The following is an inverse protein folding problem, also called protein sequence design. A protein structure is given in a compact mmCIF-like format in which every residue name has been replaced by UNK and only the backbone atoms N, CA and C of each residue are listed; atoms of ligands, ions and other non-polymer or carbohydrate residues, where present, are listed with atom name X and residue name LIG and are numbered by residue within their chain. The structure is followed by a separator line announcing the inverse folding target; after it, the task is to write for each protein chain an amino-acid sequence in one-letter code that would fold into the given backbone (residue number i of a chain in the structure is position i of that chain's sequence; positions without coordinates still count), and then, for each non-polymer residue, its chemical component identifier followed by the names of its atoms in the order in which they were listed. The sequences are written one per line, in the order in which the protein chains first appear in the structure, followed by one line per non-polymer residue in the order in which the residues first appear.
data_IF_045394637732
#
_entry.id   IF_045394637732
#
_cell.length_a   1.000
_cell.length_b   1.000
_cell.length_c   1.000
_cell.angle_alpha   90.00
_cell.angle_beta   90.00
_cell.angle_gamma   90.00
#
_symmetry.space_group_name_H-M   'P 1'
#
loop_
_entity.id
_entity.type
_entity.pdbx_description
1 polymer ?
#
# COMPACT_ATOMS: atom_id res chain seq x y z
N UNK A 1 -12.75 -5.52 9.72
CA UNK A 1 -12.70 -4.37 8.75
C UNK A 1 -11.52 -4.44 7.55
N UNK A 2 -12.53 -4.12 6.71
CA UNK A 2 -11.09 -4.52 5.30
C UNK A 2 -11.22 -2.97 4.53
N UNK A 3 -9.89 -2.53 4.38
CA UNK A 3 -9.56 -1.09 3.61
C UNK A 3 -8.44 -1.32 2.94
N UNK A 4 -9.07 -0.85 1.77
CA UNK A 4 -8.66 -0.23 0.70
C UNK A 4 -7.22 0.80 0.46
N UNK A 5 -6.18 0.93 0.40
CA UNK A 5 -4.70 1.74 0.52
C UNK A 5 -5.18 2.06 -1.28
N UNK A 6 -5.43 3.80 -1.49
CA UNK A 6 -4.92 4.02 -3.00
C UNK A 6 -4.29 5.20 -2.71
N UNK A 7 -2.78 4.61 -2.43
CA UNK A 7 -1.66 5.17 -2.47
C UNK A 7 -0.41 4.99 -3.65
N UNK A 8 -0.18 5.58 -4.84
CA UNK A 8 0.39 5.16 -5.82
C UNK A 8 1.34 6.46 -6.41
N UNK A 9 2.25 6.09 -7.30
CA UNK A 9 3.11 7.14 -8.01
C UNK A 9 4.71 7.21 -6.96
N UNK A 10 4.81 8.51 -6.45
CA UNK A 10 6.34 8.31 -5.87
C UNK A 10 6.30 8.24 -4.59
N UNK A 11 7.69 8.34 -3.98
CA UNK A 11 7.67 8.04 -2.73
C UNK A 11 7.40 9.11 -2.06
N UNK A 12 6.99 10.27 -2.13
CA UNK A 12 6.71 10.86 -0.66
C UNK A 12 4.98 10.90 -0.77
N UNK A 13 4.17 9.70 -1.19
CA UNK A 13 2.85 9.53 -1.16
C UNK A 13 3.11 7.74 -0.19
N UNK A 14 3.83 6.90 -0.94
CA UNK A 14 3.88 5.68 -0.69
C UNK A 14 4.89 5.39 0.84
N UNK A 15 5.88 6.18 1.60
CA UNK A 15 6.25 6.23 2.61
C UNK A 15 5.86 6.71 3.33
N UNK A 16 4.74 7.26 3.86
CA UNK A 16 3.83 7.80 4.75
C UNK A 16 2.78 6.86 4.87
N UNK A 17 2.31 6.11 3.62
CA UNK A 17 0.98 5.66 3.33
C UNK A 17 1.16 4.13 4.19
N UNK A 18 2.56 3.38 3.66
CA UNK A 18 3.43 2.42 4.46
C UNK A 18 3.30 2.32 5.69
N UNK A 19 3.63 3.63 6.16
CA UNK A 19 3.98 3.88 8.09
C UNK A 19 2.70 3.69 7.94
N UNK A 20 1.97 4.30 7.77
CA UNK A 20 0.01 4.13 8.47
C UNK A 20 -0.54 3.22 8.35
N UNK A 21 -0.26 2.24 7.17
CA UNK A 21 -0.73 1.21 7.35
C UNK A 21 -0.13 0.03 8.00
N UNK A 22 1.00 -0.05 8.16
CA UNK A 22 1.90 -0.77 9.66
C UNK A 22 1.27 -0.39 11.39
N UNK A 23 0.74 0.84 11.63
CA UNK A 23 -0.26 0.98 12.50
C UNK A 23 -1.39 0.34 12.90
N UNK A 24 -1.98 -0.26 11.54
CA UNK A 24 -3.05 -0.58 11.28
C UNK A 24 -3.20 -2.32 11.61
N UNK A 25 -3.17 -2.69 12.57
CA UNK A 25 -3.30 -3.80 13.03
C UNK A 25 -4.74 -4.66 12.82
N UNK A 26 -6.03 -3.97 13.02
CA UNK A 26 -7.13 -4.66 13.27
C UNK A 26 -8.02 -4.17 11.94
N UNK A 27 -7.13 -4.73 10.53
CA UNK A 27 -7.66 -4.37 9.53
C UNK A 27 -6.93 -5.26 8.36
N UNK A 28 -7.96 -5.40 7.84
CA UNK A 28 -7.24 -6.29 6.03
C UNK A 28 -7.08 -5.25 5.34
N UNK A 29 -5.61 -5.28 5.02
CA UNK A 29 -5.57 -4.13 3.86
C UNK A 29 -5.30 -4.81 2.88
N UNK A 30 -5.77 -3.66 1.91
CA UNK A 30 -5.76 -4.44 0.17
C UNK A 30 -5.03 -3.10 -0.28
N UNK A 31 -3.93 -3.06 -1.57
CA UNK A 31 -3.57 -1.77 -2.19
C UNK A 31 -3.99 -2.18 -3.28
N UNK A 32 -4.34 -0.73 -3.71
CA UNK A 32 -4.33 -0.41 -5.16
C UNK A 32 -3.37 0.42 -5.53
N UNK A 33 -2.63 -0.12 -6.90
CA UNK A 33 -1.64 0.47 -7.05
C UNK A 33 -1.32 0.36 -9.21
N UNK A 34 0.04 0.73 -9.46
CA UNK A 34 -0.28 1.14 -11.03
C UNK A 34 0.65 -0.24 -11.29
N UNK A 35 0.64 -0.87 -12.24
CA UNK A 35 2.27 -1.71 -12.80
C UNK A 35 2.79 -1.31 -13.37
N UNK A 36 4.27 -1.68 -13.15
CA UNK A 36 5.57 -1.58 -13.15
C UNK A 36 5.76 -0.27 -12.79
N UNK A 37 6.02 0.54 -11.37
CA UNK A 37 5.81 1.43 -10.31
C UNK A 37 6.63 0.84 -8.99
N UNK A 38 7.00 2.20 -8.49
CA UNK A 38 7.61 1.69 -7.38
C UNK A 38 6.49 1.00 -6.08
N UNK A 39 5.61 1.46 -6.26
CA UNK A 39 4.70 -0.16 -5.22
C UNK A 39 4.87 -1.04 -5.92
N UNK A 40 4.98 -1.79 -6.91
CA UNK A 40 5.44 -3.12 -7.32
C UNK A 40 6.47 -3.91 -6.24
N UNK A 41 7.74 -2.77 -6.05
CA UNK A 41 8.69 -3.60 -5.12
C UNK A 41 8.48 -2.80 -3.65
N UNK A 42 7.93 -1.71 -3.32
CA UNK A 42 8.30 -0.74 -2.07
C UNK A 42 7.00 -1.68 -0.98
N UNK A 43 5.89 -1.69 -1.85
CA UNK A 43 4.44 -2.07 -1.15
C UNK A 43 4.80 -3.47 -0.36
N UNK A 44 5.01 -3.78 0.89
CA UNK A 44 4.83 -5.13 1.86
C UNK A 44 4.18 -6.14 1.02
N UNK A 45 4.52 -7.61 0.55
CA UNK A 45 3.43 -8.35 0.26
C UNK A 45 2.36 -8.79 1.20
N UNK A 46 2.50 -8.59 2.17
CA UNK A 46 1.27 -8.74 3.36
C UNK A 46 -0.15 -7.83 2.67
N UNK A 47 0.21 -6.87 2.01
CA UNK A 47 -0.86 -6.04 1.60
C UNK A 47 -0.53 -6.55 0.25
N UNK A 48 -1.72 -6.99 -0.65
CA UNK A 48 -2.02 -7.71 -1.52
C UNK A 48 -2.30 -6.78 -2.23
N UNK A 49 -1.51 -6.32 -3.62
CA UNK A 49 -1.39 -5.55 -4.62
C UNK A 49 -2.42 -5.72 -5.88
N UNK A 50 -3.03 -4.62 -6.11
CA UNK A 50 -4.12 -4.68 -6.93
C UNK A 50 -3.40 -3.72 -8.27
N UNK A 51 -3.30 -4.03 -9.41
CA UNK A 51 -2.82 -3.10 -10.47
C UNK A 51 -4.07 -3.07 -12.06
#
# INVERSE_FOLDING_TARGET
MRLLIAASGTGGHLFPAIATAKQLNDCQIEWLGVPNRLETTLVPKEYPLHT
#
